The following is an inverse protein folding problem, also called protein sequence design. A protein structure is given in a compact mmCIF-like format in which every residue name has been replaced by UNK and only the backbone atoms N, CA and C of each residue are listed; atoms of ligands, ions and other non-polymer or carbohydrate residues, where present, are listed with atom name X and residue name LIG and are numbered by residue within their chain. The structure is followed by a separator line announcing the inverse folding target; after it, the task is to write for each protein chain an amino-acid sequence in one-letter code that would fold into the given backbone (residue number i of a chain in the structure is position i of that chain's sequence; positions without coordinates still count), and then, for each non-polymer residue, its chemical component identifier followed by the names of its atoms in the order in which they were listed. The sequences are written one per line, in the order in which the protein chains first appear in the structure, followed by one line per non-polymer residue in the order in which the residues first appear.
data_IF_697863242774
#
_entry.id   IF_697863242774
#
_cell.length_a   1.000
_cell.length_b   1.000
_cell.length_c   1.000
_cell.angle_alpha   90.00
_cell.angle_beta   90.00
_cell.angle_gamma   90.00
#
_symmetry.space_group_name_H-M   'P 1'
#
loop_
_entity.id
_entity.type
_entity.pdbx_description
1 polymer ?
#
# COMPACT_ATOMS: atom_id res chain seq x y z
N UNK A 1 17.04 -10.61 -4.47
CA UNK A 1 16.79 -10.43 -5.68
C UNK A 1 17.49 -9.07 -6.59
N UNK A 2 18.07 -9.75 -7.99
CA UNK A 2 19.22 -8.80 -8.24
C UNK A 2 18.38 -8.11 -9.14
N UNK A 3 17.54 -8.73 -9.68
CA UNK A 3 16.58 -7.81 -11.00
C UNK A 3 15.40 -6.36 -9.91
N UNK A 4 14.94 -6.89 -9.05
CA UNK A 4 14.02 -6.01 -8.34
C UNK A 4 14.95 -5.02 -7.39
N UNK A 5 16.05 -5.37 -6.81
CA UNK A 5 16.61 -4.67 -5.99
C UNK A 5 17.82 -3.63 -6.26
N UNK A 6 18.52 -4.69 -7.42
CA UNK A 6 19.65 -3.78 -8.04
C UNK A 6 19.18 -3.05 -9.11
N UNK A 7 18.51 -3.82 -10.17
CA UNK A 7 18.61 -3.03 -11.44
C UNK A 7 16.84 -2.47 -11.59
N UNK A 8 16.21 -2.65 -10.68
CA UNK A 8 14.75 -1.81 -11.04
C UNK A 8 14.85 -0.48 -9.79
N UNK A 9 15.49 -0.80 -8.78
CA UNK A 9 15.66 -0.19 -7.28
C UNK A 9 16.74 0.26 -7.54
N UNK A 10 17.51 0.32 -8.20
CA UNK A 10 19.14 0.95 -7.91
C UNK A 10 20.18 0.44 -6.17
N UNK A 11 19.44 -0.42 -5.78
CA UNK A 11 19.44 -0.72 -4.19
C UNK A 11 19.02 0.27 -3.19
N UNK A 12 18.19 0.85 -3.76
CA UNK A 12 17.78 2.12 -2.98
C UNK A 12 16.29 1.87 -1.84
N UNK A 13 15.71 1.05 -2.32
CA UNK A 13 14.47 0.97 -1.96
C UNK A 13 14.47 -0.18 -0.58
N UNK A 14 14.24 0.38 0.74
CA UNK A 14 13.72 -0.39 1.94
C UNK A 14 14.00 -1.81 1.68
N UNK A 15 12.75 -2.09 1.04
CA UNK A 15 11.63 -3.56 0.34
C UNK A 15 13.20 -4.49 0.38
N UNK A 16 14.32 -4.08 -0.59
CA UNK A 16 15.13 -4.87 -1.04
C UNK A 16 16.30 -4.97 -0.23
N UNK A 17 16.37 -4.01 0.63
CA UNK A 17 17.66 -3.81 1.56
C UNK A 17 18.18 -4.96 2.50
N UNK A 18 19.55 -4.98 2.62
CA UNK A 18 19.65 -6.69 3.25
C UNK A 18 19.68 -5.96 4.92
N UNK A 19 19.92 -6.58 5.49
CA UNK A 19 20.01 -6.25 7.06
C UNK A 19 21.20 -5.88 7.18
N UNK A 20 21.25 -4.65 8.11
CA UNK A 20 22.22 -3.86 8.35
C UNK A 20 21.84 -2.37 8.68
N UNK A 21 22.60 -1.82 9.03
CA UNK A 21 22.90 -0.69 9.00
C UNK A 21 22.15 0.21 8.43
N UNK A 22 22.30 0.33 6.89
CA UNK A 22 21.40 1.10 5.89
C UNK A 22 19.63 0.63 6.37
N UNK A 23 19.16 -0.59 6.43
CA UNK A 23 18.00 -1.09 6.61
C UNK A 23 17.43 -0.46 7.90
N UNK A 24 18.45 -0.50 9.15
CA UNK A 24 18.25 -0.03 10.04
C UNK A 24 17.70 1.31 10.42
N UNK A 25 18.41 2.47 10.01
CA UNK A 25 18.08 3.69 9.42
C UNK A 25 17.49 4.06 8.91
N UNK A 26 16.88 3.55 7.62
CA UNK A 26 15.86 3.88 6.52
C UNK A 26 14.08 2.98 7.51
N UNK A 27 14.43 2.14 7.94
CA UNK A 27 13.14 1.16 8.74
C UNK A 27 13.20 2.49 10.40
N UNK A 28 14.21 3.08 10.66
CA UNK A 28 13.92 4.07 11.76
C UNK A 28 13.20 5.05 11.60
N UNK A 29 13.60 5.97 10.63
CA UNK A 29 12.74 6.98 9.98
C UNK A 29 11.63 6.81 9.61
N UNK A 30 10.87 5.46 8.64
CA UNK A 30 9.84 5.15 8.10
C UNK A 30 9.08 4.93 9.50
N UNK A 31 9.32 4.51 10.30
CA UNK A 31 8.49 3.87 11.77
C UNK A 31 8.36 4.92 12.28
N UNK A 32 9.01 6.22 12.68
CA UNK A 32 8.84 7.23 12.94
C UNK A 32 7.47 7.88 12.87
N UNK A 33 7.20 8.09 11.33
CA UNK A 33 6.19 8.57 10.72
C UNK A 33 4.84 7.73 10.84
N UNK A 34 5.55 6.57 10.59
CA UNK A 34 4.34 5.53 10.13
C UNK A 34 3.73 4.69 11.63
N UNK A 35 3.97 5.41 13.07
CA UNK A 35 3.17 5.11 14.32
C UNK A 35 1.84 5.13 14.02
N UNK A 36 0.96 4.17 14.74
CA UNK A 36 -0.23 3.92 15.13
C UNK A 36 -0.82 5.26 15.24
N UNK A 37 -0.25 5.85 15.93
CA UNK A 37 -0.60 7.58 16.85
C UNK A 37 -0.34 8.43 15.22
N UNK A 38 0.83 8.59 14.71
CA UNK A 38 0.83 9.14 13.13
C UNK A 38 -0.41 8.95 12.52
N UNK A 39 -0.52 7.51 11.99
CA UNK A 39 -1.73 6.85 11.20
C UNK A 39 -2.76 7.44 11.66
N UNK A 40 -3.57 8.07 12.99
CA UNK A 40 -4.69 8.55 13.48
C UNK A 40 -4.63 9.90 12.81
N UNK A 41 -3.83 10.65 12.90
CA UNK A 41 -3.80 11.90 11.67
C UNK A 41 -4.20 11.94 10.12
N UNK A 42 -4.46 10.61 9.70
CA UNK A 42 -4.54 10.57 8.17
C UNK A 42 -6.22 10.16 8.16
N UNK A 43 -6.69 9.69 9.31
CA UNK A 43 -8.38 9.73 9.65
C UNK A 43 -9.33 10.42 8.83
N UNK A 44 -9.02 11.90 9.27
CA UNK A 44 -9.87 12.79 8.62
C UNK A 44 -9.90 12.95 7.02
N UNK A 45 -8.51 12.64 6.68
CA UNK A 45 -8.58 13.05 4.71
C UNK A 45 -8.75 11.39 4.70
N UNK A 46 -8.85 10.37 5.00
CA UNK A 46 -9.49 9.33 4.47
C UNK A 46 -10.44 9.30 4.24
N UNK A 47 -11.00 9.73 5.33
CA UNK A 47 -12.74 9.86 5.41
C UNK A 47 -13.41 10.82 4.48
N UNK A 48 -12.24 11.94 4.30
CA UNK A 48 -13.03 12.86 2.88
C UNK A 48 -12.27 12.63 1.92
N UNK A 49 -11.86 11.45 1.56
CA UNK A 49 -11.58 11.39 0.43
C UNK A 49 -12.50 10.18 0.05
N UNK A 50 -12.99 9.31 1.08
CA UNK A 50 -13.75 7.94 0.90
C UNK A 50 -15.02 8.05 0.94
N UNK A 51 -15.46 9.57 1.41
CA UNK A 51 -16.91 10.24 0.83
C UNK A 51 -17.15 10.82 -0.59
N UNK A 52 -15.73 11.72 -0.99
CA UNK A 52 -15.94 11.93 -2.66
C UNK A 52 -16.02 10.82 -3.45
N UNK A 53 -15.19 9.80 -3.02
CA UNK A 53 -15.32 8.53 -3.81
C UNK A 53 -16.51 7.98 -3.65
N UNK A 54 -17.23 7.69 -3.12
CA UNK A 54 -18.94 7.01 -2.65
C UNK A 54 -19.99 8.13 -3.47
N UNK A 55 -19.55 9.46 -3.64
CA UNK A 55 -20.12 10.33 -4.10
C UNK A 55 -19.95 10.51 -5.94
N UNK A 56 -18.79 10.57 -6.16
CA UNK A 56 -18.55 10.04 -7.38
C UNK A 56 -18.99 8.88 -7.70
N UNK A 57 -18.85 7.95 -7.08
CA UNK A 57 -19.92 6.28 -7.83
C UNK A 57 -21.32 6.74 -7.74
N UNK A 58 -21.59 7.35 -7.02
CA UNK A 58 -22.90 7.39 -7.49
C UNK A 58 -23.69 8.17 -8.48
N UNK A 59 -22.67 9.10 -8.72
CA UNK A 59 -22.73 9.95 -10.01
C UNK A 59 -22.65 9.39 -11.29
N UNK A 60 -21.28 8.55 -11.29
CA UNK A 60 -21.12 7.88 -12.28
C UNK A 60 -20.77 6.04 -11.94
N UNK A 61 -21.69 5.31 -11.54
CA UNK A 61 -21.75 3.91 -10.89
C UNK A 61 -20.68 3.05 -12.45
N UNK A 62 -21.09 3.32 -13.77
CA UNK A 62 -19.89 2.88 -14.91
C UNK A 62 -18.45 2.81 -14.75
N UNK A 63 -18.36 3.95 -14.09
CA UNK A 63 -17.10 4.02 -14.00
C UNK A 63 -16.31 3.64 -12.76
N UNK A 64 -16.89 3.42 -12.03
CA UNK A 64 -16.32 3.01 -10.07
C UNK A 64 -14.54 2.26 -10.60
N UNK A 65 -14.35 2.08 -10.89
CA UNK A 65 -13.10 1.48 -11.48
C UNK A 65 -12.17 3.01 -11.34
N UNK A 66 -12.33 3.81 -12.21
CA UNK A 66 -11.45 5.15 -12.20
C UNK A 66 -11.87 5.92 -11.14
N UNK A 67 -13.08 5.83 -10.28
CA UNK A 67 -13.00 6.45 -9.11
C UNK A 67 -12.60 5.86 -8.08
N UNK A 68 -12.46 4.72 -8.23
CA UNK A 68 -11.36 3.90 -7.00
C UNK A 68 -10.24 4.28 -7.18
N UNK A 69 -9.80 4.02 -8.51
CA UNK A 69 -8.21 4.48 -9.14
C UNK A 69 -7.92 5.76 -8.55
N UNK A 70 -9.01 6.73 -8.59
CA UNK A 70 -8.56 8.33 -8.02
C UNK A 70 -8.03 8.10 -6.41
N UNK A 71 -9.39 7.86 -6.28
CA UNK A 71 -9.43 7.56 -4.30
C UNK A 71 -7.80 6.91 -3.80
N UNK A 72 -7.21 6.23 -4.26
CA UNK A 72 -6.16 5.81 -4.01
C UNK A 72 -5.11 6.39 -4.70
N UNK A 73 -5.17 7.01 -5.93
CA UNK A 73 -4.08 7.99 -6.13
C UNK A 73 -3.82 8.94 -5.33
N UNK A 74 -5.12 9.69 -4.87
CA UNK A 74 -4.73 10.59 -3.86
C UNK A 74 -4.80 10.42 -2.76
N UNK A 75 -4.84 9.38 -1.98
CA UNK A 75 -4.37 8.89 -1.05
C UNK A 75 -3.22 8.27 -0.72
N UNK A 76 -2.44 7.56 -2.02
CA UNK A 76 -0.83 7.75 -2.49
C UNK A 76 -0.42 8.79 -2.57
N UNK A 77 -0.81 10.08 -3.25
CA UNK A 77 0.09 11.04 -3.58
C UNK A 77 -0.03 11.92 -1.93
N UNK A 78 -0.81 11.97 -1.36
CA UNK A 78 -0.62 12.74 -0.13
C UNK A 78 -0.49 12.40 0.95
N UNK A 79 -0.24 10.74 1.48
CA UNK A 79 0.29 10.32 2.50
C UNK A 79 2.12 10.74 2.49
N UNK A 80 2.86 10.06 1.19
CA UNK A 80 3.89 10.40 0.74
C UNK A 80 4.43 12.06 0.73
N UNK A 81 3.60 13.03 0.10
CA UNK A 81 4.28 14.19 -0.43
C UNK A 81 2.86 15.32 0.07
N UNK A 82 2.32 14.86 0.74
CA UNK A 82 1.45 16.10 1.38
C UNK A 82 0.55 16.57 0.08
N UNK A 83 0.50 16.11 -1.11
CA UNK A 83 -0.82 16.67 -2.65
C UNK A 83 -2.05 16.84 -1.69
N UNK A 84 -2.62 17.87 -1.06
CA UNK A 84 -4.15 17.84 -0.77
C UNK A 84 -5.00 17.98 -2.44
N UNK A 85 -4.81 18.18 -3.11
CA UNK A 85 -5.01 18.12 -4.44
C UNK A 85 -6.05 17.04 -4.92
N UNK A 86 -7.10 17.01 -5.15
CA UNK A 86 -7.79 15.36 -5.71
C UNK A 86 -6.69 15.28 -7.17
N UNK A 87 -6.23 13.72 -6.84
CA UNK A 87 -5.13 13.53 -8.06
C UNK A 87 -5.71 12.21 -9.01
N UNK A 88 -6.05 12.80 -10.20
CA UNK A 88 -6.89 12.15 -11.15
C UNK A 88 -6.21 10.52 -11.27
N UNK A 89 -7.29 9.42 -11.30
CA UNK A 89 -6.19 8.59 -11.95
C UNK A 89 -6.07 8.63 -13.23
N UNK A 90 -6.62 9.77 -14.22
CA UNK A 90 -5.58 9.57 -15.74
C UNK A 90 -4.66 10.90 -15.14
N UNK A 91 -4.48 11.50 -14.19
CA UNK A 91 -2.89 12.13 -13.92
C UNK A 91 -1.45 11.81 -14.25
N UNK A 92 -0.39 12.49 -15.23
CA UNK A 92 0.78 11.80 -15.84
C UNK A 92 1.43 11.26 -14.48
N UNK A 93 1.51 11.78 -13.12
CA UNK A 93 2.48 11.66 -12.59
C UNK A 93 1.51 10.07 -11.44
N UNK A 94 0.65 10.05 -12.08
CA UNK A 94 -0.90 8.80 -11.11
C UNK A 94 0.31 7.78 -12.11
N UNK A 95 -0.46 7.93 -13.66
CA UNK A 95 0.33 6.92 -14.51
C UNK A 95 1.66 6.01 -14.20
N UNK A 96 2.65 7.56 -14.46
CA UNK A 96 4.08 6.98 -14.24
C UNK A 96 3.54 6.23 -13.13
N UNK A 97 3.06 6.27 -11.97
CA UNK A 97 3.74 6.10 -10.74
C UNK A 97 2.99 4.11 -10.84
N UNK A 98 1.97 3.95 -11.57
CA UNK A 98 1.05 2.38 -11.45
C UNK A 98 2.21 1.98 -12.64
N UNK A 99 3.02 2.67 -13.98
CA UNK A 99 3.88 2.27 -14.22
C UNK A 99 5.14 1.63 -13.64
N UNK A 100 5.39 2.51 -12.97
CA UNK A 100 6.24 1.91 -11.54
C UNK A 100 6.19 0.67 -10.85
N UNK A 101 4.67 0.81 -10.48
CA UNK A 101 3.85 -0.71 -9.49
C UNK A 101 4.31 -1.32 -10.61
N UNK A 102 4.08 -1.84 -11.66
CA UNK A 102 3.55 -2.47 -12.85
C UNK A 102 4.98 -3.23 -12.81
N UNK A 103 6.08 -2.74 -13.15
CA UNK A 103 7.85 -2.91 -14.08
C UNK A 103 7.93 -3.60 -12.17
N UNK A 104 7.52 -3.35 -11.31
CA UNK A 104 8.25 -3.88 -10.42
C UNK A 104 7.18 -5.49 -10.11
N UNK A 105 5.86 -5.43 -10.37
CA UNK A 105 5.35 -6.73 -10.30
C UNK A 105 5.49 -7.39 -11.22
N UNK A 106 6.29 -7.44 -12.20
CA UNK A 106 6.68 -8.53 -13.23
C UNK A 106 8.25 -8.95 -13.10
N UNK A 107 8.84 -7.78 -12.44
CA UNK A 107 10.43 -8.25 -11.81
C UNK A 107 10.28 -9.01 -10.99
N UNK A 108 9.38 -9.18 -9.88
CA UNK A 108 9.20 -9.46 -8.65
C UNK A 108 8.82 -11.17 -9.12
N UNK A 109 8.04 -11.38 -10.31
CA UNK A 109 7.76 -13.18 -10.70
C UNK A 109 8.95 -14.22 -10.69
N UNK A 110 8.95 -15.11 -10.09
CA UNK A 110 10.02 -15.95 -10.24
C UNK A 110 10.56 -16.03 -11.77
N UNK A 111 11.28 -16.30 -12.45
CA UNK A 111 11.81 -16.71 -13.19
C UNK A 111 11.36 -15.21 -14.74
N UNK A 112 11.01 -14.26 -14.27
CA UNK A 112 11.44 -13.38 -15.08
C UNK A 112 11.98 -12.95 -15.34
N UNK A 113 13.35 -12.90 -15.33
CA UNK A 113 14.21 -12.72 -16.01
C UNK A 113 15.57 -13.97 -15.46
N UNK A 114 16.86 -14.04 -16.52
CA UNK A 114 17.23 -14.94 -15.92
C UNK A 114 18.76 -14.20 -15.11
N UNK A 115 18.99 -13.29 -14.63
CA UNK A 115 20.07 -12.58 -13.68
C UNK A 115 19.96 -12.98 -12.30
N UNK A 116 18.41 -12.94 -12.48
CA UNK A 116 17.96 -13.86 -10.85
C UNK A 116 18.69 -15.32 -10.53
N UNK A 117 18.97 -15.86 -11.51
CA UNK A 117 19.37 -17.49 -11.34
C UNK A 117 20.96 -17.22 -11.40
N UNK A 118 21.31 -16.46 -12.94
CA UNK A 118 22.61 -16.17 -13.49
C UNK A 118 23.31 -14.82 -13.20
N UNK A 119 23.40 -14.71 -11.92
CA UNK A 119 24.28 -13.43 -11.22
C UNK A 119 24.66 -12.24 -12.35
N UNK A 120 25.69 -13.34 -13.39
CA UNK A 120 27.02 -12.21 -14.13
C UNK A 120 26.02 -11.42 -15.31
N UNK A 121 24.93 -12.18 -15.82
CA UNK A 121 23.85 -11.85 -16.49
C UNK A 121 23.64 -9.74 -16.49
N UNK A 122 24.05 -9.58 -15.64
CA UNK A 122 23.88 -8.05 -15.12
C UNK A 122 25.09 -6.96 -15.40
N UNK A 123 26.31 -8.17 -15.71
CA UNK A 123 27.32 -6.97 -16.38
C UNK A 123 27.19 -6.84 -17.77
N UNK A 124 26.60 -7.61 -18.28
CA UNK A 124 25.99 -7.21 -19.88
C UNK A 124 25.38 -5.96 -20.49
N UNK A 125 26.17 -5.47 -21.22
CA UNK A 125 25.63 -4.04 -21.15
C UNK A 125 24.08 -3.91 -21.99
N UNK A 126 23.91 -5.16 -22.73
CA UNK A 126 22.79 -5.15 -23.37
C UNK A 126 21.42 -6.17 -22.40
N UNK A 127 21.89 -6.40 -21.78
CA UNK A 127 20.86 -7.91 -20.75
C UNK A 127 20.20 -6.96 -19.43
N UNK A 128 19.10 -6.71 -19.30
CA UNK A 128 18.18 -5.64 -18.23
C UNK A 128 18.49 -4.10 -18.77
N UNK A 129 18.17 -3.58 -20.06
CA UNK A 129 18.24 -2.67 -20.18
C UNK A 129 17.04 -1.64 -19.77
N UNK A 130 16.09 -2.40 -19.95
CA UNK A 130 14.25 -2.20 -19.50
C UNK A 130 14.48 -1.54 -18.04
N UNK A 131 15.31 -2.90 -17.53
CA UNK A 131 15.39 -2.32 -16.11
C UNK A 131 15.77 -1.12 -15.44
N UNK A 132 17.18 -1.03 -16.22
CA UNK A 132 17.95 0.49 -16.16
C UNK A 132 17.03 1.71 -16.28
N UNK A 133 16.33 1.32 -17.64
CA UNK A 133 15.48 3.05 -17.96
C UNK A 133 14.14 3.22 -16.85
N UNK A 134 13.58 1.39 -16.98
CA UNK A 134 13.09 1.28 -15.40
C UNK A 134 12.87 2.20 -14.43
N UNK A 135 14.41 1.53 -13.85
CA UNK A 135 15.01 2.82 -12.50
C UNK A 135 15.22 4.52 -12.94
N UNK A 136 15.41 4.37 -14.06
CA UNK A 136 15.68 6.16 -14.22
C UNK A 136 14.27 6.91 -14.27
N UNK A 137 13.38 6.35 -14.63
CA UNK A 137 11.91 6.72 -14.76
C UNK A 137 11.40 7.07 -13.30
N UNK A 138 11.75 5.77 -12.40
CA UNK A 138 10.94 5.70 -10.82
C UNK A 138 11.81 6.66 -10.15
N UNK A 139 13.70 6.81 -10.56
CA UNK A 139 14.58 7.22 -10.18
C UNK A 139 13.97 9.62 -10.31
N UNK A 140 13.51 9.15 -11.41
CA UNK A 140 13.09 10.96 -11.99
C UNK A 140 11.80 11.35 -11.19
N UNK A 141 10.63 10.21 -11.52
CA UNK A 141 9.28 10.79 -10.92
C UNK A 141 9.65 11.05 -9.22
N UNK A 142 10.27 10.30 -8.51
CA UNK A 142 10.45 10.29 -6.89
C UNK A 142 11.07 11.29 -6.42
N UNK A 143 12.00 11.57 -7.07
CA UNK A 143 12.89 13.15 -7.21
C UNK A 143 12.16 14.32 -6.97
N UNK A 144 11.39 14.36 -8.49
CA UNK A 144 10.39 15.35 -8.86
C UNK A 144 9.26 15.65 -7.50
N UNK A 145 8.84 14.58 -7.50
CA UNK A 145 8.14 14.69 -6.15
C UNK A 145 8.40 15.00 -4.94
N UNK A 146 9.50 15.08 -4.41
CA UNK A 146 10.52 15.28 -3.56
C UNK A 146 10.99 16.86 -3.86
N UNK A 147 11.21 16.96 -4.72
CA UNK A 147 11.39 18.57 -5.22
C UNK A 147 10.39 19.29 -4.91
N UNK A 148 9.36 19.13 -4.69
CA UNK A 148 7.84 19.92 -5.04
C UNK A 148 7.65 20.04 -3.81
N UNK A 149 7.88 19.22 -2.82
CA UNK A 149 7.50 19.19 -0.85
C UNK A 149 9.21 19.78 -0.90
N UNK A 150 10.06 20.06 -1.33
CA UNK A 150 11.01 21.16 -1.07
C UNK A 150 10.84 22.43 -1.39
N UNK A 151 10.26 22.57 -2.52
CA UNK A 151 9.96 24.05 -2.93
C UNK A 151 8.71 24.94 -2.36
N UNK A 152 7.90 24.09 -1.84
CA UNK A 152 6.56 24.78 -1.00
C UNK A 152 7.38 25.13 0.63
N UNK A 153 7.92 24.16 1.29
CA UNK A 153 8.09 24.34 2.25
C UNK A 153 9.37 25.49 2.32
N UNK A 154 10.05 25.86 1.38
CA UNK A 154 11.06 27.04 0.97
C UNK A 154 10.17 28.05 0.68
N UNK A 155 8.93 28.13 0.26
CA UNK A 155 7.83 28.99 -0.18
C UNK A 155 7.14 29.45 0.77
N UNK A 156 6.92 28.38 2.63
CA UNK A 156 6.20 28.88 3.34
C UNK A 156 4.74 28.28 3.02
N UNK A 157 4.67 27.59 2.46
CA UNK A 157 3.31 26.65 1.88
C UNK A 157 3.20 25.85 3.03
N UNK A 158 1.56 25.26 3.64
CA UNK A 158 1.73 24.42 4.38
C UNK A 158 1.12 23.41 3.40
N UNK A 159 1.97 21.94 3.56
CA UNK A 159 2.35 20.86 3.06
C UNK A 159 1.29 19.62 3.52
N UNK A 160 0.78 19.99 5.01
CA UNK A 160 0.46 19.15 6.14
C UNK A 160 1.27 18.16 6.64
N UNK A 161 1.20 17.43 7.28
CA UNK A 161 1.62 15.96 7.43
C UNK A 161 1.54 15.14 6.27
N UNK A 162 3.59 15.45 5.82
CA UNK A 162 4.05 14.39 4.90
C UNK A 162 5.30 13.36 5.27
N UNK A 163 5.36 12.29 4.30
CA UNK A 163 6.22 11.67 4.81
C UNK A 163 7.76 12.49 4.02
N UNK A 164 7.42 13.22 3.03
CA UNK A 164 8.30 13.72 2.68
C UNK A 164 9.27 15.03 3.46
N UNK A 165 7.85 15.78 3.92
CA UNK A 165 8.03 16.72 4.78
C UNK A 165 8.94 16.27 5.55
N UNK A 166 8.22 15.06 6.49
CA UNK A 166 9.49 15.21 7.75
C UNK A 166 10.73 14.51 7.44
N UNK A 167 11.01 13.41 6.57
CA UNK A 167 12.55 13.24 5.57
C UNK A 167 13.63 14.48 5.65
N UNK A 168 12.57 15.52 4.60
CA UNK A 168 13.16 16.67 4.85
C UNK A 168 13.66 17.36 5.61
N UNK A 169 12.82 17.84 6.81
CA UNK A 169 13.63 18.12 7.79
C UNK A 169 14.48 17.47 8.85
N UNK A 170 14.12 16.22 9.01
CA UNK A 170 14.88 15.48 10.06
C UNK A 170 15.78 14.17 9.16
N UNK A 171 15.90 13.87 8.10
CA UNK A 171 16.64 12.72 7.38
C UNK A 171 18.14 12.81 7.62
N UNK A 172 18.66 14.47 7.77
CA UNK A 172 20.22 14.17 7.92
C UNK A 172 20.44 13.72 9.16
N UNK A 173 19.05 13.94 10.64
CA UNK A 173 19.74 13.39 11.64
C UNK A 173 19.95 11.60 11.37
N UNK A 174 19.14 10.91 10.60
CA UNK A 174 19.11 9.16 10.24
C UNK A 174 20.60 8.76 8.91
N UNK A 175 21.19 10.15 8.90
CA UNK A 175 22.36 9.34 7.69
C UNK A 175 21.65 9.70 6.55
N UNK A 176 20.02 9.49 6.07
CA UNK A 176 19.58 9.21 5.04
C UNK A 176 20.31 10.50 3.79
N UNK A 177 20.14 10.06 2.60
CA UNK A 177 20.40 10.92 1.30
C UNK A 177 19.54 11.32 0.97
N UNK A 178 19.39 12.54 -0.02
CA UNK A 178 18.05 12.75 -0.85
C UNK A 178 17.14 11.64 -1.63
N UNK A 179 18.45 11.18 -2.51
CA UNK A 179 17.73 9.90 -3.39
C UNK A 179 17.16 8.75 -2.64
N UNK A 180 17.75 8.67 -1.63
CA UNK A 180 17.30 7.74 -0.21
C UNK A 180 15.63 7.83 0.27
N UNK A 181 16.03 9.23 0.74
CA UNK A 181 14.75 9.98 1.20
C UNK A 181 13.26 9.58 -0.34
N UNK A 182 13.95 10.36 -1.52
CA UNK A 182 12.64 10.15 -2.41
C UNK A 182 12.46 8.67 -2.52
N UNK A 183 13.19 8.00 -2.96
CA UNK A 183 12.61 6.01 -2.08
C UNK A 183 12.01 5.60 -1.55
N UNK A 184 12.11 5.85 -0.45
CA UNK A 184 11.37 5.97 0.74
C UNK A 184 9.67 6.43 1.00
N UNK A 185 9.71 7.68 0.29
CA UNK A 185 8.68 8.50 0.42
C UNK A 185 7.97 7.55 -1.27
N UNK A 186 8.06 6.74 -1.69
CA UNK A 186 7.58 6.54 -3.08
C UNK A 186 6.52 5.54 -2.84
N UNK A 187 5.41 5.10 -3.37
CA UNK A 187 4.35 4.89 -3.39
C UNK A 187 4.08 3.69 -2.66
N UNK A 188 3.30 3.14 -2.14
CA UNK A 188 2.54 1.80 -1.52
C UNK A 188 1.04 1.28 -1.96
N UNK A 189 1.55 0.51 -2.02
CA UNK A 189 -0.24 -0.18 -2.89
C UNK A 189 -0.98 -0.15 -1.68
N UNK A 190 -2.31 0.18 -2.91
CA UNK A 190 -3.90 0.12 -1.89
C UNK A 190 -4.32 -0.69 -3.28
N UNK A 191 -5.07 -2.09 -2.64
CA UNK A 191 -5.51 -2.52 -3.65
C UNK A 191 -7.38 -3.31 -3.09
N UNK A 192 -7.96 -2.38 -2.85
CA UNK A 192 -9.60 -3.43 -2.19
C UNK A 192 -10.67 -3.25 -3.57
N UNK A 193 -10.27 -4.37 -4.72
CA UNK A 193 -11.10 -4.32 -5.44
C UNK A 193 -12.15 -5.99 -5.21
N UNK A 194 -11.28 -7.00 -4.53
CA UNK A 194 -12.42 -7.92 -4.85
C UNK A 194 -13.29 -8.53 -3.96
N UNK A 195 -13.53 -7.67 -2.85
CA UNK A 195 -14.82 -7.44 -2.20
C UNK A 195 -16.28 -7.60 -2.94
N UNK A 196 -16.01 -7.14 -4.30
CA UNK A 196 -17.24 -7.25 -4.91
C UNK A 196 -17.69 -8.61 -5.07
N UNK A 197 -16.99 -9.17 -5.62
CA UNK A 197 -17.35 -10.77 -5.96
C UNK A 197 -18.29 -11.35 -5.08
N UNK A 198 -18.57 -10.99 -3.58
CA UNK A 198 -19.17 -11.92 -2.81
C UNK A 198 -20.65 -11.07 -2.26
N UNK A 199 -21.65 -11.12 -3.04
CA UNK A 199 -22.69 -10.43 -2.90
C UNK A 199 -23.44 -10.70 -1.37
N UNK A 200 -23.42 -11.81 -1.07
CA UNK A 200 -24.14 -12.66 -0.22
C UNK A 200 -23.80 -12.01 1.37
N UNK A 201 -22.05 -11.96 1.06
CA UNK A 201 -21.37 -11.71 2.15
C UNK A 201 -22.00 -10.51 2.63
N UNK A 202 -21.15 -9.82 1.39
CA UNK A 202 -21.66 -7.85 1.66
C UNK A 202 -23.33 -7.19 1.91
N UNK A 203 -24.21 -8.49 1.71
CA UNK A 203 -25.18 -8.18 2.52
C UNK A 203 -25.28 -8.37 3.83
N UNK A 204 -25.02 -9.12 4.44
CA UNK A 204 -24.69 -9.45 6.05
C UNK A 204 -23.91 -8.24 6.51
N UNK A 205 -22.69 -7.85 6.03
CA UNK A 205 -22.28 -6.59 6.10
C UNK A 205 -22.87 -5.19 5.86
N UNK A 206 -23.80 -5.10 4.99
CA UNK A 206 -24.66 -4.27 4.86
C UNK A 206 -26.15 -4.09 6.26
N UNK A 207 -26.32 -5.23 6.12
CA UNK A 207 -27.55 -5.46 7.92
C UNK A 207 -26.83 -4.73 8.95
N UNK A 208 -25.65 -5.26 9.12
CA UNK A 208 -24.75 -4.86 10.39
C UNK A 208 -24.74 -3.19 9.98
N UNK A 209 -23.86 -2.52 9.23
CA UNK A 209 -24.36 -1.10 9.12
C UNK A 209 -25.41 -0.52 9.02
N UNK A 210 -26.57 -1.32 8.76
CA UNK A 210 -27.92 -1.05 9.13
C UNK A 210 -28.19 -0.69 10.81
N UNK A 211 -27.60 -1.80 10.97
CA UNK A 211 -28.29 -1.95 12.88
C UNK A 211 -27.04 -1.04 13.84
N UNK A 212 -26.68 -1.05 13.47
CA UNK A 212 -25.19 -0.15 14.10
C UNK A 212 -25.08 1.46 14.02
N UNK A 213 -25.31 1.68 12.88
CA UNK A 213 -25.06 3.02 12.19
C UNK A 213 -26.39 3.78 11.63
N UNK A 214 -27.47 3.24 11.09
CA UNK A 214 -28.18 3.25 10.44
C UNK A 214 -28.46 4.26 9.32
N UNK A 215 -28.98 5.06 8.90
CA UNK A 215 -29.41 5.43 8.05
C UNK A 215 -29.10 7.27 8.43
N UNK A 216 -28.73 7.60 9.06
CA UNK A 216 -28.62 8.89 9.47
C UNK A 216 -27.69 9.75 9.57
N UNK A 217 -26.24 8.97 9.44
CA UNK A 217 -24.94 9.46 9.22
C UNK A 217 -23.77 8.42 8.56
N UNK A 218 -22.61 9.21 8.36
CA UNK A 218 -21.83 8.08 7.23
C UNK A 218 -21.54 7.19 8.65
N UNK A 219 -20.26 6.18 8.08
CA UNK A 219 -19.48 5.45 8.62
C UNK A 219 -18.29 6.15 9.29
N UNK A 220 -17.57 5.61 10.59
CA UNK A 220 -16.55 6.70 11.08
C UNK A 220 -16.01 5.68 11.79
N UNK A 221 -14.21 6.39 12.20
CA UNK A 221 -13.19 4.89 12.47
C UNK A 221 -13.96 4.55 14.09
N UNK A 222 -14.25 5.48 14.77
CA UNK A 222 -15.21 4.92 16.40
C UNK A 222 -15.66 3.90 16.02
N UNK A 223 -16.72 3.78 14.65
CA UNK A 223 -17.94 2.79 14.67
C UNK A 223 -17.27 1.23 14.70
N UNK A 224 -15.21 1.33 14.28
CA UNK A 224 -14.93 -0.30 13.85
C UNK A 224 -15.23 -1.21 15.39
N UNK A 225 -15.15 -0.79 16.34
CA UNK A 225 -15.44 -1.89 17.61
C UNK A 225 -16.41 -2.61 16.95
N UNK A 226 -17.26 -1.44 16.38
CA UNK A 226 -19.05 -2.03 16.72
C UNK A 226 -19.58 -2.77 15.29
N UNK A 227 -18.20 -3.41 14.75
CA UNK A 227 -18.37 -3.63 13.14
C UNK A 227 -17.83 -5.06 13.51
N UNK A 228 -17.88 -5.94 13.82
CA UNK A 228 -16.75 -7.04 13.80
C UNK A 228 -17.17 -7.81 11.89
N UNK A 229 -18.42 -7.76 11.80
CA UNK A 229 -18.78 -8.62 10.49
C UNK A 229 -17.98 -8.25 9.54
N UNK A 230 -18.07 -6.24 9.33
CA UNK A 230 -17.49 -5.71 8.27
C UNK A 230 -15.58 -5.90 8.68
N UNK A 231 -15.28 -5.89 10.11
CA UNK A 231 -13.93 -6.59 9.87
C UNK A 231 -13.30 -8.23 9.59
N UNK A 232 -14.10 -8.88 9.89
CA UNK A 232 -14.24 -10.02 9.63
C UNK A 232 -13.78 -10.36 7.81
N UNK A 233 -15.03 -9.28 7.66
CA UNK A 233 -14.91 -9.80 5.74
C UNK A 233 -13.58 -8.88 5.46
N UNK A 234 -13.07 -7.79 5.87
CA UNK A 234 -11.80 -7.14 5.15
C UNK A 234 -10.67 -8.59 5.55
N UNK A 235 -10.39 -9.04 6.64
CA UNK A 235 -9.69 -9.65 7.05
C UNK A 235 -9.75 -10.74 6.21
N UNK A 236 -10.53 -11.59 5.67
CA UNK A 236 -10.85 -12.60 5.00
C UNK A 236 -10.52 -12.32 3.50
N UNK A 237 -10.92 -10.85 2.91
CA UNK A 237 -10.62 -10.19 1.94
C UNK A 237 -8.83 -10.39 1.66
N UNK A 238 -8.07 -9.75 2.34
CA UNK A 238 -6.51 -9.94 2.87
C UNK A 238 -6.22 -11.73 2.97
N UNK A 239 -7.25 -12.24 3.40
CA UNK A 239 -6.22 -13.69 3.43
C UNK A 239 -6.50 -14.65 1.93
N UNK A 240 -7.72 -14.11 1.86
CA UNK A 240 -8.11 -14.74 0.64
C UNK A 240 -7.29 -14.17 -1.30
N UNK A 241 -7.10 -13.00 -0.84
CA UNK A 241 -5.89 -12.38 -2.01
C UNK A 241 -5.01 -11.28 -1.23
N UNK A 242 -4.04 -12.21 -1.07
CA UNK A 242 -2.98 -11.38 -0.03
C UNK A 242 -2.22 -9.78 -0.85
N UNK A 243 -1.44 -9.16 -0.36
CA UNK A 243 -1.26 -8.17 -1.34
C UNK A 243 0.44 -8.44 -1.93
N UNK A 244 0.85 -9.39 -0.76
CA UNK A 244 2.04 -10.11 -1.52
C UNK A 244 1.80 -11.78 -1.16
N UNK A 245 1.53 -11.56 -2.50
CA UNK A 245 1.53 -13.48 -3.07
C UNK A 245 2.73 -14.22 -2.70
N UNK A 246 4.09 -13.23 -3.17
CA UNK A 246 5.29 -13.70 -3.21
C UNK A 246 6.38 -12.96 -2.29
N UNK A 247 6.46 -12.73 -0.86
CA UNK A 247 7.06 -12.42 -0.27
C UNK A 247 8.44 -13.01 0.10
N UNK A 248 9.24 -12.47 0.49
CA UNK A 248 10.64 -12.73 1.52
C UNK A 248 9.73 -12.79 2.75
N UNK A 249 8.92 -12.16 3.22
CA UNK A 249 7.91 -13.11 4.34
C UNK A 249 7.49 -13.82 3.69
N UNK A 250 7.63 -14.95 4.11
CA UNK A 250 7.22 -16.26 3.95
C UNK A 250 6.17 -16.46 3.04
N UNK A 251 6.11 -16.75 1.80
CA UNK A 251 4.96 -17.89 0.73
C UNK A 251 3.90 -17.62 1.49
N UNK A 252 3.01 -16.09 1.05
CA UNK A 252 1.77 -15.92 1.97
C UNK A 252 0.66 -16.33 1.64
N UNK A 253 0.74 -16.75 0.10
CA UNK A 253 -0.13 -17.42 -0.38
C UNK A 253 -0.16 -18.68 -0.07
N UNK A 254 0.90 -19.62 0.27
CA UNK A 254 0.75 -20.94 1.09
C UNK A 254 0.54 -20.51 2.08
N UNK A 255 0.59 -20.19 3.35
CA UNK A 255 0.17 -19.90 4.40
C UNK A 255 -1.66 -20.06 4.60
N UNK A 256 -1.99 -18.52 3.56
CA UNK A 256 -3.47 -18.20 3.38
C UNK A 256 -4.29 -19.68 2.52
N UNK A 257 -3.59 -20.45 1.97
CA UNK A 257 -3.90 -21.66 1.22
C UNK A 257 -3.91 -23.04 2.02
N UNK A 258 -3.54 -22.75 2.86
CA UNK A 258 -3.49 -24.02 4.12
C UNK A 258 -4.14 -24.42 4.79
N UNK A 259 -5.03 -25.89 4.32
CA UNK A 259 -5.80 -26.46 4.78
C UNK A 259 -6.01 -26.83 6.26
N UNK A 260 -4.73 -26.51 6.85
CA UNK A 260 -4.16 -26.76 8.20
C UNK A 260 -4.42 -25.94 9.20
N UNK A 261 -4.54 -24.87 8.52
CA UNK A 261 -4.74 -23.64 8.95
C UNK A 261 -5.98 -22.78 8.93
N UNK A 262 -6.56 -22.83 7.51
CA UNK A 262 -7.36 -22.60 7.12
C UNK A 262 -8.19 -23.76 6.32
N UNK A 263 -9.54 -24.18 7.03
CA UNK A 263 -10.36 -25.35 6.71
C UNK A 263 -11.11 -24.44 5.28
N UNK A 264 -11.19 -25.55 4.52
CA UNK A 264 -12.15 -24.92 2.63
C UNK A 264 -11.24 -23.37 2.33
N UNK A 265 -9.95 -23.68 2.29
CA UNK A 265 -9.01 -22.50 1.68
C UNK A 265 -9.54 -21.33 0.90
N UNK A 266 -10.03 -22.16 0.12
CA UNK A 266 -10.50 -21.84 -1.66
C UNK A 266 -11.79 -20.61 -1.43
N UNK A 267 -12.61 -21.06 -0.52
CA UNK A 267 -13.58 -20.84 -0.25
C UNK A 267 -13.78 -19.62 0.84
N UNK A 268 -14.23 -18.45 0.65
CA UNK A 268 -14.64 -17.09 1.34
C UNK A 268 -15.44 -17.06 2.10
N UNK A 269 -15.35 -17.07 3.79
CA UNK A 269 -15.81 -17.05 4.68
C UNK A 269 -15.55 -16.04 5.73
N UNK A 270 -16.16 -15.37 5.41
CA UNK A 270 -15.85 -13.98 6.91
C UNK A 270 -15.69 -15.03 8.22
N UNK A 271 -16.73 -15.90 7.94
CA UNK A 271 -16.97 -16.13 9.81
C UNK A 271 -15.87 -17.07 10.39
N UNK A 272 -15.68 -17.35 9.57
CA UNK A 272 -13.91 -17.80 9.89
C UNK A 272 -13.43 -16.82 11.40
N UNK A 273 -13.62 -14.91 10.88
CA UNK A 273 -12.91 -14.62 12.12
C UNK A 273 -13.60 -14.32 13.05
N UNK A 274 -14.56 -14.82 13.31
CA UNK A 274 -16.10 -14.72 14.20
C UNK A 274 -16.22 -15.73 15.09
N UNK A 275 -16.39 -15.36 16.35
CA UNK A 275 -16.97 -16.26 17.81
C UNK A 275 -18.00 -17.03 17.83
N UNK A 276 -18.77 -17.48 18.27
CA UNK A 276 -20.08 -17.94 18.62
C UNK A 276 -21.09 -16.96 19.14
N UNK A 277 -20.00 -15.72 19.95
CA UNK A 277 -20.92 -14.67 20.50
C UNK A 277 -21.20 -13.39 19.45
N UNK A 278 -20.51 -13.69 18.04
CA UNK A 278 -20.75 -12.45 17.01
C UNK A 278 -19.19 -11.56 17.09
N UNK A 279 -18.50 -11.64 18.28
CA UNK A 279 -16.83 -11.06 18.35
C UNK A 279 -15.87 -11.33 17.17
N UNK A 280 -14.89 -10.62 17.28
CA UNK A 280 -14.07 -10.75 16.50
C UNK A 280 -12.59 -12.06 16.87
N UNK A 281 -12.15 -13.12 16.55
CA UNK A 281 -11.31 -14.02 17.12
C UNK A 281 -10.10 -13.36 16.89
N UNK A 282 -9.71 -13.44 18.75
CA UNK A 282 -8.09 -13.38 18.83
C UNK A 282 -7.11 -14.19 18.71
N UNK A 283 -7.40 -16.04 18.29
CA UNK A 283 -7.13 -17.03 17.98
C UNK A 283 -6.43 -17.07 16.96
N UNK A 284 -7.08 -16.28 15.70
CA UNK A 284 -6.35 -16.31 14.52
C UNK A 284 -5.33 -15.34 14.25
N UNK A 285 -4.40 -15.80 13.76
CA UNK A 285 -3.39 -15.49 13.77
C UNK A 285 -2.60 -15.37 12.22
N UNK A 286 -3.10 -14.34 11.31
CA UNK A 286 -3.10 -14.21 10.05
C UNK A 286 -1.60 -12.87 9.62
N UNK A 287 -1.01 -13.01 9.29
CA UNK A 287 0.06 -12.01 8.99
C UNK A 287 0.16 -11.38 8.10
N UNK A 288 -1.03 -11.01 7.47
CA UNK A 288 -1.18 -10.42 6.24
C UNK A 288 -0.01 -9.19 5.63
N UNK A 289 0.34 -8.48 6.79
CA UNK A 289 1.88 -7.87 6.69
C UNK A 289 3.05 -8.42 7.25
N UNK A 290 2.96 -9.68 6.94
CA UNK A 290 3.96 -10.56 7.72
C UNK A 290 4.62 -10.15 8.75
N UNK A 291 5.59 -10.72 9.34
CA UNK A 291 6.16 -10.65 11.18
C UNK A 291 7.45 -10.59 11.52
N UNK A 292 8.15 -10.18 12.20
CA UNK A 292 9.54 -9.95 12.43
C UNK A 292 10.27 -8.90 12.20
N UNK A 293 11.23 -9.14 11.72
CA UNK A 293 12.51 -8.15 11.62
C UNK A 293 12.37 -8.08 10.72
#
# INVERSE_FOLDING_TARGET
MIVAGELLAGGLSIRFAHAGERFRRMRRALYTHLQPRAAEAYRPLQMSHAKKAVLNILDDPYNFLNHAGTYDATTIMKFPYGKDEPTSATDPDVIEARQCIERLIIAMRPGAYLVDSIPWLKYLPWYGQELKRGFESSRRLYIRQLNRVKQQIQNNTDVGPSFAKYVLENGHSYGITEIEAAFLAGPSFSWIHHAACFPEEQAKVLAELGKVIGRHRAPTFSDQQSLPHLQAFISEALRWRPLSANGRCLRGRAISRDPEVFPEPHAFKPQRWIDDQGRLRDDIKFFVYGFGR
#
